data_IF_648794055664
#
_entry.id   IF_648794055664
#
_cell.length_a   1.000
_cell.length_b   1.000
_cell.length_c   1.000
_cell.angle_alpha   90.00
_cell.angle_beta   90.00
_cell.angle_gamma   90.00
#
_symmetry.space_group_name_H-M   'P 1'
#
loop_
_entity.id
_entity.type
_entity.pdbx_description
1 polymer ?
#
# COMPACT_ATOMS: atom_id res chain seq x y z
N UNK A 1 22.18 14.91 -23.84
CA UNK A 1 21.38 15.48 -22.46
C UNK A 1 20.30 16.03 -22.37
N UNK A 2 18.98 15.76 -22.30
CA UNK A 2 18.00 16.63 -22.80
C UNK A 2 18.08 17.28 -21.63
N UNK A 3 17.94 18.72 -21.17
CA UNK A 3 17.95 19.83 -20.10
C UNK A 3 16.96 19.49 -19.56
N UNK A 4 16.58 18.35 -18.65
CA UNK A 4 15.36 17.91 -17.94
C UNK A 4 14.76 19.11 -17.46
N UNK A 5 12.96 19.19 -17.43
CA UNK A 5 12.37 20.17 -17.36
C UNK A 5 12.65 20.67 -15.53
N UNK A 6 12.58 22.04 -15.38
CA UNK A 6 12.63 22.66 -13.55
C UNK A 6 11.89 21.65 -12.79
N UNK A 7 10.77 21.33 -13.46
CA UNK A 7 9.75 20.49 -12.39
C UNK A 7 10.89 18.86 -12.37
N UNK A 8 11.31 18.59 -13.21
CA UNK A 8 12.13 17.09 -13.40
C UNK A 8 13.72 17.53 -11.78
N UNK A 9 13.71 17.94 -11.91
CA UNK A 9 15.16 18.60 -11.49
C UNK A 9 14.41 18.80 -9.85
N UNK A 10 13.48 19.52 -9.59
CA UNK A 10 13.33 19.66 -8.15
C UNK A 10 12.44 18.57 -7.85
N UNK A 11 11.78 17.88 -8.61
CA UNK A 11 11.03 16.36 -7.89
C UNK A 11 12.79 15.41 -7.43
N UNK A 12 13.29 15.31 -8.33
CA UNK A 12 15.16 14.63 -8.28
C UNK A 12 15.71 14.81 -6.99
N UNK A 13 15.69 16.47 -6.58
CA UNK A 13 15.98 17.24 -5.48
C UNK A 13 15.12 16.80 -3.92
N UNK A 14 13.85 16.53 -4.24
CA UNK A 14 12.77 16.70 -3.25
C UNK A 14 13.20 14.53 -2.53
N UNK A 15 13.21 13.87 -3.92
CA UNK A 15 13.59 12.80 -3.20
C UNK A 15 14.65 12.35 -2.72
N UNK A 16 15.74 13.39 -3.18
CA UNK A 16 17.28 12.82 -2.68
C UNK A 16 17.95 13.71 -1.29
N UNK A 17 17.63 14.82 -1.78
CA UNK A 17 17.44 16.24 -0.33
C UNK A 17 17.57 15.27 0.84
N UNK A 18 18.58 15.28 2.12
CA UNK A 18 18.45 14.92 3.44
C UNK A 18 18.36 13.42 3.21
N UNK A 19 17.50 12.93 4.19
CA UNK A 19 17.46 11.47 4.18
C UNK A 19 16.26 11.13 2.95
N UNK A 20 17.14 10.58 1.99
CA UNK A 20 16.09 9.66 1.12
C UNK A 20 14.77 8.86 1.00
N UNK A 21 13.95 9.26 -0.04
CA UNK A 21 12.64 8.52 0.02
C UNK A 21 11.86 9.48 0.81
N UNK A 22 10.15 8.90 1.02
CA UNK A 22 9.29 9.69 1.76
C UNK A 22 8.96 9.35 2.86
N UNK A 23 9.15 7.76 3.24
CA UNK A 23 8.74 7.28 4.14
C UNK A 23 9.35 6.44 5.37
N UNK A 24 9.80 6.61 6.60
CA UNK A 24 10.72 6.11 7.92
C UNK A 24 9.74 4.84 8.81
N UNK A 25 10.87 3.72 9.26
CA UNK A 25 10.10 3.17 10.10
C UNK A 25 10.64 3.54 11.45
N UNK A 26 9.94 3.77 12.27
CA UNK A 26 10.00 4.66 13.62
C UNK A 26 9.24 3.59 14.81
N UNK A 27 10.21 3.56 16.20
CA UNK A 27 9.65 2.59 17.13
C UNK A 27 8.77 3.89 17.87
N UNK A 28 7.51 2.71 17.79
CA UNK A 28 6.81 3.61 18.81
C UNK A 28 6.41 2.80 20.39
N UNK A 29 7.13 2.44 20.91
CA UNK A 29 7.29 2.13 22.52
C UNK A 29 9.00 2.48 23.01
N UNK A 30 9.08 2.98 24.27
CA UNK A 30 10.45 3.40 24.67
C UNK A 30 11.31 1.80 24.50
N UNK A 31 12.55 2.25 24.21
CA UNK A 31 13.40 1.65 24.23
C UNK A 31 14.98 1.83 24.28
N UNK A 32 14.80 2.91 26.01
CA UNK A 32 15.93 3.65 26.40
C UNK A 32 17.24 2.55 27.39
N UNK A 33 16.44 2.23 28.20
CA UNK A 33 16.51 1.20 29.00
C UNK A 33 16.38 -0.66 28.86
N UNK A 34 17.34 -0.93 29.50
CA UNK A 34 17.50 -2.11 29.51
C UNK A 34 16.25 -3.40 29.75
N UNK A 35 15.62 -2.79 30.62
CA UNK A 35 13.88 -2.75 31.04
C UNK A 35 13.16 -2.89 29.91
N UNK A 36 13.02 -2.04 29.33
CA UNK A 36 12.41 -1.59 27.40
C UNK A 36 13.09 -2.91 27.03
N UNK A 37 14.02 -3.11 26.46
CA UNK A 37 14.62 -3.76 25.79
C UNK A 37 13.78 -4.99 26.33
N UNK A 38 14.01 -5.49 27.37
CA UNK A 38 13.71 -7.35 28.08
C UNK A 38 12.36 -7.01 27.64
N UNK A 39 11.07 -6.15 27.82
CA UNK A 39 9.52 -6.59 27.47
C UNK A 39 9.31 -6.29 25.64
N UNK A 40 9.93 -5.38 25.35
CA UNK A 40 10.07 -5.39 23.49
C UNK A 40 10.51 -6.59 23.20
N UNK A 41 12.00 -7.40 23.49
CA UNK A 41 12.36 -8.60 22.76
C UNK A 41 12.57 -9.26 24.03
N UNK A 42 13.81 -10.18 23.98
CA UNK A 42 13.67 -10.92 24.75
C UNK A 42 14.24 -10.84 25.98
N UNK A 43 13.31 -11.31 27.24
CA UNK A 43 12.53 -12.79 27.08
C UNK A 43 11.09 -12.00 27.06
N UNK A 44 10.54 -11.11 27.36
CA UNK A 44 9.03 -10.78 27.29
C UNK A 44 8.33 -10.54 26.59
N UNK A 45 8.64 -10.76 24.54
CA UNK A 45 8.22 -10.81 23.43
C UNK A 45 7.31 -12.03 23.73
N UNK A 46 7.64 -13.05 24.16
CA UNK A 46 7.11 -14.36 24.42
C UNK A 46 5.48 -14.90 25.04
N UNK A 47 5.52 -13.78 25.50
CA UNK A 47 3.95 -13.33 26.11
C UNK A 47 3.41 -13.16 25.18
N UNK A 48 3.27 -11.79 24.43
CA UNK A 48 2.15 -11.56 23.20
C UNK A 48 2.33 -12.70 21.81
N UNK A 49 3.69 -13.46 22.16
CA UNK A 49 3.67 -14.28 20.88
C UNK A 49 2.74 -15.59 21.48
N UNK A 50 2.45 -16.23 22.61
CA UNK A 50 2.06 -17.31 23.19
C UNK A 50 0.46 -16.78 23.46
N UNK A 51 0.01 -15.40 23.42
CA UNK A 51 -1.56 -15.05 23.65
C UNK A 51 -2.04 -15.16 21.81
N UNK A 52 -1.18 -14.53 21.21
CA UNK A 52 -1.44 -14.85 19.46
C UNK A 52 -1.67 -16.08 19.24
N UNK A 53 -0.59 -17.22 19.73
CA UNK A 53 -0.89 -18.44 19.12
C UNK A 53 -2.08 -19.70 20.09
N UNK A 54 -2.86 -18.69 20.96
CA UNK A 54 -3.74 -19.09 21.62
C UNK A 54 -4.85 -18.85 20.75
N UNK A 55 -4.83 -17.52 20.74
CA UNK A 55 -6.09 -16.23 20.26
C UNK A 55 -5.59 -15.97 18.96
N UNK A 56 -5.78 -16.46 17.59
CA UNK A 56 -4.77 -15.32 16.43
C UNK A 56 -5.39 -14.23 16.54
N UNK A 57 -6.27 -13.60 16.92
CA UNK A 57 -7.08 -12.28 17.16
C UNK A 57 -6.53 -11.14 18.23
N UNK A 58 -5.66 -11.90 18.41
CA UNK A 58 -5.00 -11.16 19.33
C UNK A 58 -3.77 -10.82 18.81
N UNK A 59 -3.40 -10.91 17.65
CA UNK A 59 -2.46 -10.25 16.42
C UNK A 59 -2.92 -8.65 16.89
N UNK A 60 -4.18 -8.41 16.36
CA UNK A 60 -4.45 -6.72 16.11
C UNK A 60 -4.34 -6.19 17.38
N UNK A 61 -3.88 -6.71 18.62
CA UNK A 61 -3.80 -6.40 19.76
C UNK A 61 -2.50 -5.68 20.18
N UNK A 62 -1.55 -7.05 19.96
CA UNK A 62 -0.27 -7.08 20.22
C UNK A 62 0.73 -6.70 19.16
N UNK A 63 0.41 -6.38 18.31
CA UNK A 63 1.21 -5.50 16.96
C UNK A 63 0.78 -4.45 16.46
N UNK A 64 1.20 -4.37 14.69
CA UNK A 64 0.73 -3.07 14.91
C UNK A 64 -0.57 -3.46 12.96
N UNK A 65 0.01 -4.59 12.88
CA UNK A 65 -0.77 -5.16 12.18
C UNK A 65 -2.59 -4.55 11.90
N UNK A 66 -3.07 -3.97 12.62
CA UNK A 66 -4.67 -3.45 12.70
C UNK A 66 -4.62 -1.83 11.96
N UNK A 67 -3.51 -0.92 11.68
CA UNK A 67 -3.31 0.17 11.28
C UNK A 67 -1.69 -0.05 10.18
N UNK A 68 -1.63 -1.31 9.69
CA UNK A 68 -0.69 -1.18 8.54
C UNK A 68 -1.24 -1.93 7.36
N UNK A 69 -0.96 -1.46 6.56
CA UNK A 69 -1.28 -1.96 5.02
C UNK A 69 -0.10 -2.14 3.98
N UNK A 70 -0.20 -3.19 3.26
CA UNK A 70 0.79 -3.25 1.95
C UNK A 70 0.26 -2.46 0.71
N UNK A 71 0.94 -1.52 0.23
CA UNK A 71 0.92 -1.20 -1.25
C UNK A 71 1.73 -1.98 -1.80
N UNK A 72 1.05 -2.62 -2.62
CA UNK A 72 1.89 -3.84 -3.45
C UNK A 72 1.22 -3.15 -5.22
N UNK A 73 2.93 -3.44 -5.65
CA UNK A 73 3.01 -3.29 -7.43
C UNK A 73 3.89 -4.12 -7.54
N UNK A 74 3.84 -4.44 -9.13
CA UNK A 74 4.93 -4.98 -9.99
C UNK A 74 5.47 -4.10 -10.85
N UNK A 75 5.02 -2.65 -11.04
CA UNK A 75 5.14 -1.64 -12.08
C UNK A 75 4.91 -2.13 -13.65
N UNK A 76 3.76 -2.70 -13.92
CA UNK A 76 3.46 -3.11 -15.14
C UNK A 76 2.40 -2.00 -15.84
N UNK A 77 1.98 -1.20 -14.70
CA UNK A 77 1.20 -0.24 -15.82
C UNK A 77 0.85 1.48 -14.87
N UNK A 78 2.50 2.23 -15.09
CA UNK A 78 2.64 3.06 -13.73
C UNK A 78 2.23 4.02 -14.83
N UNK A 79 1.63 4.78 -13.72
CA UNK A 79 0.81 6.22 -14.13
C UNK A 79 1.84 7.25 -15.35
N UNK A 80 1.11 6.78 -16.36
CA UNK A 80 2.24 7.33 -17.87
C UNK A 80 3.20 7.20 -17.82
N UNK A 81 3.76 5.87 -17.38
CA UNK A 81 4.97 5.56 -17.80
C UNK A 81 5.05 4.32 -18.41
N UNK A 82 4.09 3.95 -18.06
CA UNK A 82 3.79 2.00 -18.24
C UNK A 82 4.71 0.94 -18.00
N UNK A 83 4.94 -0.12 -18.45
CA UNK A 83 5.66 -0.85 -18.12
C UNK A 83 6.85 -0.37 -17.55
N UNK A 84 7.73 -0.08 -16.10
CA UNK A 84 8.77 0.34 -15.86
C UNK A 84 9.88 -0.64 -15.01
N UNK A 85 8.76 -1.66 -14.33
CA UNK A 85 9.15 -2.64 -13.76
C UNK A 85 8.90 -2.34 -12.14
N UNK A 86 9.38 -3.59 -11.35
CA UNK A 86 8.87 -3.44 -9.71
C UNK A 86 10.08 -2.03 -9.26
N UNK A 87 11.33 -2.35 -9.43
CA UNK A 87 12.32 -1.30 -9.03
C UNK A 87 12.02 0.18 -9.25
N UNK A 88 11.66 0.78 -10.23
CA UNK A 88 11.40 1.82 -10.74
C UNK A 88 10.19 2.56 -10.64
N UNK A 89 8.98 1.69 -10.37
CA UNK A 89 7.46 2.34 -9.68
C UNK A 89 7.99 2.21 -8.18
N UNK A 90 8.89 2.07 -7.79
CA UNK A 90 9.21 2.38 -5.88
C UNK A 90 9.03 4.12 -5.31
N UNK A 91 9.50 4.87 -6.37
CA UNK A 91 8.92 6.36 -5.86
C UNK A 91 7.45 6.36 -5.85
N UNK A 92 6.98 5.87 -7.06
CA UNK A 92 5.53 5.94 -6.62
C UNK A 92 4.33 5.55 -5.75
N UNK A 93 5.03 4.25 -5.14
CA UNK A 93 4.54 3.34 -4.22
C UNK A 93 4.82 3.75 -2.88
N UNK A 94 5.97 4.77 -2.22
CA UNK A 94 6.13 5.20 -1.18
C UNK A 94 5.30 6.79 -1.59
N UNK A 95 5.23 7.39 -2.48
CA UNK A 95 3.77 8.28 -2.22
C UNK A 95 2.69 7.96 -1.98
N UNK A 96 2.66 6.68 -2.53
CA UNK A 96 1.04 6.40 -2.07
C UNK A 96 1.16 5.74 -0.24
N UNK A 97 1.66 5.26 -0.01
CA UNK A 97 1.97 5.06 1.47
C UNK A 97 2.00 6.45 1.86
N UNK A 98 2.79 7.52 1.68
CA UNK A 98 2.68 8.44 2.50
C UNK A 98 1.48 9.08 1.89
N UNK A 99 0.21 8.76 1.39
CA UNK A 99 -0.79 9.55 1.18
C UNK A 99 -1.48 8.71 2.43
N UNK A 100 -1.09 7.24 2.19
CA UNK A 100 -2.16 6.78 3.14
C UNK A 100 -2.01 7.62 4.51
N UNK A 101 -1.16 7.48 5.28
CA UNK A 101 -0.12 7.89 6.15
C UNK A 101 -1.17 9.97 6.40
N UNK A 102 -0.79 10.16 5.69
CA UNK A 102 -1.29 12.00 5.70
C UNK A 102 -2.70 12.16 5.86
N UNK A 103 -3.41 11.37 5.19
CA UNK A 103 -5.15 11.12 4.79
C UNK A 103 -5.58 10.81 5.56
N UNK A 104 -4.91 9.58 6.20
CA UNK A 104 -6.08 8.68 7.04
C UNK A 104 -5.24 7.98 8.35
N UNK A 105 -4.10 8.43 8.73
CA UNK A 105 -3.47 7.68 9.33
C UNK A 105 -3.10 6.35 9.99
N UNK A 106 -2.99 5.91 8.49
CA UNK A 106 -2.49 4.73 8.43
C UNK A 106 -1.48 4.10 7.74
N UNK A 107 -0.57 3.42 8.27
CA UNK A 107 1.02 2.92 7.86
C UNK A 107 0.85 2.02 6.87
N UNK A 108 1.78 2.67 6.09
CA UNK A 108 1.92 1.75 4.76
C UNK A 108 3.57 1.18 4.86
N UNK A 109 3.70 -0.24 4.16
CA UNK A 109 4.67 -0.83 3.41
C UNK A 109 4.56 -0.76 2.15
N UNK A 110 5.14 0.01 1.29
CA UNK A 110 5.43 -0.33 -0.26
C UNK A 110 6.58 -1.47 -0.22
N UNK A 111 5.62 -2.56 -1.22
CA UNK A 111 6.29 -3.69 -1.71
C UNK A 111 6.30 -3.72 -3.10
N UNK A 112 7.38 -3.93 -3.44
CA UNK A 112 7.42 -4.19 -5.07
C UNK A 112 7.82 -5.28 -5.41
N UNK A 113 7.20 -6.38 -5.83
CA UNK A 113 7.28 -7.37 -6.64
C UNK A 113 7.54 -7.65 -7.73
N UNK A 114 8.67 -8.02 -8.31
CA UNK A 114 9.19 -8.52 -8.99
C UNK A 114 8.79 -9.93 -9.90
N UNK A 115 7.75 -9.75 -10.01
CA UNK A 115 7.02 -10.69 -11.05
C UNK A 115 5.75 -10.48 -12.09
N UNK A 116 5.73 -10.90 -12.72
CA UNK A 116 4.82 -10.45 -13.86
C UNK A 116 3.56 -11.51 -14.25
N UNK A 117 4.25 -12.70 -13.75
CA UNK A 117 2.77 -14.16 -14.00
C UNK A 117 1.78 -13.79 -12.71
N UNK A 118 1.16 -14.19 -12.97
CA UNK A 118 -0.38 -13.78 -11.95
C UNK A 118 -0.61 -14.59 -10.98
N UNK A 119 -0.12 -16.07 -11.65
CA UNK A 119 -0.29 -17.06 -10.57
C UNK A 119 1.02 -16.62 -9.04
N UNK A 120 2.18 -16.64 -9.94
CA UNK A 120 3.38 -16.20 -8.77
C UNK A 120 2.84 -15.31 -8.06
N UNK A 121 2.39 -13.96 -8.93
CA UNK A 121 2.59 -12.93 -8.29
C UNK A 121 1.24 -13.06 -6.51
N UNK A 122 0.36 -13.56 -7.04
CA UNK A 122 -0.57 -14.04 -6.43
C UNK A 122 -0.20 -14.97 -4.93
N UNK A 123 0.44 -15.64 -4.93
CA UNK A 123 1.28 -16.58 -3.85
C UNK A 123 2.52 -15.87 -3.60
N UNK A 124 3.24 -14.87 -3.83
CA UNK A 124 4.00 -14.12 -3.41
C UNK A 124 2.96 -13.31 -2.07
N UNK A 125 2.03 -12.49 -2.64
CA UNK A 125 0.85 -11.53 -2.01
C UNK A 125 0.38 -12.64 -0.86
N UNK A 126 -0.05 -13.74 -1.12
CA UNK A 126 -0.88 -14.52 0.13
C UNK A 126 0.43 -14.98 1.13
N UNK A 127 1.15 -15.12 0.78
CA UNK A 127 2.97 -15.42 1.76
C UNK A 127 3.09 -14.33 2.81
N UNK A 128 2.66 -13.07 2.40
CA UNK A 128 3.11 -11.92 3.17
C UNK A 128 2.04 -11.42 3.63
N UNK A 129 1.12 -11.37 3.46
CA UNK A 129 -0.55 -10.96 3.78
C UNK A 129 -0.61 -11.27 5.22
N UNK A 130 -0.20 -12.25 6.24
CA UNK A 130 0.18 -12.53 7.67
C UNK A 130 0.43 -11.15 8.41
N UNK A 131 1.63 -10.26 7.55
CA UNK A 131 2.08 -9.09 7.96
C UNK A 131 1.42 -7.96 8.28
N UNK A 132 0.01 -8.13 7.54
CA UNK A 132 -0.86 -6.83 6.92
C UNK A 132 -2.56 -6.23 7.93
N UNK A 133 -3.13 -5.57 7.68
CA UNK A 133 -4.33 -5.50 7.77
C UNK A 133 -5.17 -5.59 6.99
N UNK A 134 -4.38 -4.52 5.50
CA UNK A 134 -5.46 -4.80 4.57
C UNK A 134 -4.10 -4.40 3.08
N UNK A 135 -4.37 -4.52 1.96
CA UNK A 135 -3.59 -4.67 1.07
C UNK A 135 -4.14 -3.57 -0.30
N UNK A 136 -3.48 -2.95 -0.29
CA UNK A 136 -3.48 -1.97 -1.93
C UNK A 136 -3.05 -2.38 -2.81
N UNK A 137 -3.77 -2.75 -4.04
CA UNK A 137 -3.11 -2.92 -4.81
C UNK A 137 -2.78 -1.56 -5.85
N UNK A 138 -1.68 -1.49 -6.35
CA UNK A 138 -1.01 -0.31 -7.66
C UNK A 138 -0.57 -1.01 -8.56
N UNK A 139 -0.84 0.24 -9.50
CA UNK A 139 -0.16 -0.09 -11.12
C UNK A 139 0.06 -1.34 -11.49
N UNK A 140 -0.90 -2.27 -11.50
CA UNK A 140 -0.85 -3.23 -11.95
C UNK A 140 -1.67 -3.59 -13.12
N UNK A 141 -1.67 -3.61 -14.46
CA UNK A 141 -1.71 -3.86 -15.98
C UNK A 141 -3.04 -4.50 -15.79
N UNK A 142 -4.02 -4.22 -16.56
CA UNK A 142 -5.30 -4.82 -17.25
C UNK A 142 -4.50 -5.85 -18.57
N UNK A 143 -5.26 -7.04 -19.00
CA UNK A 143 -6.69 -7.12 -18.06
C UNK A 143 -5.75 -8.57 -16.53
N UNK A 144 -4.18 -8.59 -16.14
CA UNK A 144 -4.08 -9.38 -15.07
C UNK A 144 -4.69 -8.43 -13.49
N UNK A 145 -4.69 -7.58 -13.61
CA UNK A 145 -5.18 -6.76 -12.70
C UNK A 145 -6.25 -7.43 -11.71
N UNK A 146 -7.54 -7.85 -12.85
CA UNK A 146 -9.22 -7.78 -12.22
C UNK A 146 -8.82 -9.40 -11.96
N UNK A 147 -7.97 -10.43 -12.47
CA UNK A 147 -7.99 -11.30 -11.51
C UNK A 147 -7.47 -11.37 -10.64
N UNK A 148 -5.85 -10.81 -10.30
CA UNK A 148 -5.57 -10.42 -9.52
C UNK A 148 -6.03 -9.90 -8.47
N UNK A 149 -7.14 -8.65 -7.80
CA UNK A 149 -7.94 -8.20 -7.38
C UNK A 149 -8.96 -8.94 -6.66
N UNK A 150 -9.86 -9.96 -8.08
CA UNK A 150 -10.59 -10.71 -7.54
C UNK A 150 -10.40 -12.32 -6.46
N UNK A 151 -8.90 -12.70 -7.13
CA UNK A 151 -8.58 -13.63 -6.49
C UNK A 151 -7.84 -13.39 -4.57
N UNK A 152 -7.02 -12.32 -4.83
CA UNK A 152 -6.13 -11.96 -3.48
C UNK A 152 -7.95 -11.78 -2.54
N UNK A 153 -9.02 -11.06 -3.07
CA UNK A 153 -10.34 -10.29 -2.12
C UNK A 153 -11.09 -11.48 -1.70
N UNK A 154 -11.05 -12.89 -2.65
CA UNK A 154 -11.96 -13.92 -2.09
C UNK A 154 -10.79 -14.79 -1.34
N UNK A 155 -9.42 -14.67 -1.74
CA UNK A 155 -8.62 -15.61 -1.04
C UNK A 155 -8.36 -15.32 0.78
N UNK A 156 -8.24 -14.08 0.95
CA UNK A 156 -7.46 -13.31 1.92
C UNK A 156 -8.84 -13.09 3.13
N UNK A 157 -8.44 -13.11 4.41
CA UNK A 157 -9.22 -12.75 5.34
C UNK A 157 -9.10 -11.30 5.44
N UNK A 158 -8.31 -10.65 4.97
CA UNK A 158 -8.20 -8.92 5.26
C UNK A 158 -8.53 -8.05 3.99
N UNK A 159 -9.47 -7.05 3.78
CA UNK A 159 -9.48 -6.33 2.74
C UNK A 159 -8.35 -6.21 1.85
N UNK A 160 -8.61 -6.13 0.71
CA UNK A 160 -7.57 -5.94 -0.36
C UNK A 160 -8.89 -5.25 -1.64
N UNK A 161 -8.27 -4.24 -1.90
CA UNK A 161 -8.80 -3.11 -3.04
C UNK A 161 -7.67 -2.75 -4.33
N UNK A 162 -7.79 -2.68 -5.43
CA UNK A 162 -7.28 -2.57 -6.10
C UNK A 162 -7.18 -0.93 -6.79
N UNK A 163 -6.71 -0.22 -6.17
CA UNK A 163 -6.86 1.32 -6.26
C UNK A 163 -7.15 2.20 -7.96
N UNK A 164 -6.55 1.55 -8.72
CA UNK A 164 -7.14 2.05 -10.31
C UNK A 164 -8.27 1.63 -10.98
N UNK A 165 -8.97 0.48 -9.91
CA UNK A 165 -10.28 0.29 -10.69
C UNK A 165 -10.91 0.95 -9.87
N UNK A 166 -10.98 0.52 -8.20
CA UNK A 166 -12.22 0.71 -7.47
C UNK A 166 -11.68 2.50 -7.09
N UNK A 167 -10.78 2.53 -6.35
CA UNK A 167 -10.52 4.12 -6.42
C UNK A 167 -11.00 4.77 -7.41
N UNK A 168 -10.60 4.85 -8.54
CA UNK A 168 -11.02 5.52 -9.98
C UNK A 168 -12.40 5.34 -9.70
N UNK A 169 -13.05 4.31 -9.72
CA UNK A 169 -14.36 4.28 -10.14
C UNK A 169 -15.07 5.11 -8.94
N UNK A 170 -14.86 5.17 -8.16
CA UNK A 170 -15.63 6.25 -6.92
C UNK A 170 -15.75 7.16 -6.91
N UNK A 171 -14.23 7.85 -7.42
CA UNK A 171 -14.17 9.53 -7.86
C UNK A 171 -14.63 9.61 -9.12
N UNK A 172 -14.59 8.74 -9.80
CA UNK A 172 -15.01 9.06 -11.56
C UNK A 172 -17.01 9.31 -11.25
N UNK A 173 -17.37 8.47 -10.40
CA UNK A 173 -18.74 8.11 -10.24
C UNK A 173 -19.03 9.51 -9.52
N UNK A 174 -18.75 10.07 -8.26
CA UNK A 174 -18.79 10.98 -7.50
C UNK A 174 -19.05 12.52 -8.13
N UNK A 175 -17.73 12.41 -9.07
CA UNK A 175 -17.54 13.78 -10.18
C UNK A 175 -18.82 13.57 -11.15
N UNK A 176 -19.64 12.58 -11.71
CA UNK A 176 -20.25 12.69 -12.88
C UNK A 176 -21.64 12.73 -11.94
N UNK A 177 -22.21 12.31 -10.78
CA UNK A 177 -22.83 12.94 -10.17
C UNK A 177 -23.30 14.12 -9.92
N UNK A 178 -22.12 14.90 -9.68
CA UNK A 178 -22.18 16.15 -9.32
C UNK A 178 -22.06 17.31 -10.74
N UNK A 179 -21.79 16.76 -11.89
CA UNK A 179 -21.61 17.55 -12.93
C UNK A 179 -23.02 17.27 -13.48
N UNK A 180 -23.82 15.98 -13.53
CA UNK A 180 -24.97 15.80 -13.46
C UNK A 180 -25.92 16.64 -12.89
N UNK A 181 -26.00 16.82 -11.55
CA UNK A 181 -26.23 17.69 -11.00
C UNK A 181 -26.29 19.28 -11.04
N UNK A 182 -25.07 19.71 -11.14
CA UNK A 182 -24.78 21.17 -11.81
C UNK A 182 -25.36 21.25 -13.12
N UNK A 183 -25.74 20.27 -14.18
CA UNK A 183 -26.12 20.33 -15.46
C UNK A 183 -27.43 20.41 -15.48
N UNK A 184 -28.16 20.21 -14.75
CA UNK A 184 -29.65 19.68 -14.72
C UNK A 184 -30.40 18.78 -14.86
N UNK A 185 -29.47 17.47 -15.21
CA UNK A 185 -29.38 16.25 -15.89
C UNK A 185 -29.83 14.95 -15.09
N UNK A 186 -30.70 14.11 -15.33
CA UNK A 186 -30.85 12.88 -14.79
C UNK A 186 -30.26 12.15 -15.54
N UNK A 187 -29.97 10.98 -14.35
CA UNK A 187 -29.11 9.88 -14.83
C UNK A 187 -28.98 9.46 -15.67
N UNK A 188 -30.28 9.17 -16.08
CA UNK A 188 -30.72 8.29 -17.10
C UNK A 188 -31.04 8.94 -18.58
N UNK A 189 -30.28 9.84 -18.71
CA UNK A 189 -30.40 11.08 -19.70
C UNK A 189 -28.99 11.48 -20.08
N UNK A 190 -27.84 10.48 -19.43
CA UNK A 190 -26.31 11.15 -19.47
C UNK A 190 -25.95 10.46 -20.92
#
# INVERSE_FOLDING_TARGET
MSKGNKMDQAALRYHSEGRPGKIAVVPTKPYHTQHDLSLAYSPGVAAPCRAIEANPDDVYRYTNKGNLIAVISNGTAVLGLGNIGALAGKPVMEGKSMLFKTFADIDAFDIEVDETDPEAFIRTVKAIAPTFGGINLEDIKAPECFEIDRRLSEELDIPVMHDDQHGTAVISTAALLNAAKIAGKALDKL
#
